data_IF_769762316292
#
_entry.id   IF_769762316292
#
_cell.length_a   1.000
_cell.length_b   1.000
_cell.length_c   1.000
_cell.angle_alpha   90.00
_cell.angle_beta   90.00
_cell.angle_gamma   90.00
#
_symmetry.space_group_name_H-M   'P 1'
#
loop_
_entity.id
_entity.type
_entity.pdbx_description
1 polymer ?
#
# COMPACT_ATOMS: atom_id res chain seq x y z
N UNK A 1 -4.62 1.21 -6.43
CA UNK A 1 -4.68 0.14 -5.04
C UNK A 1 -4.55 -1.40 -6.08
N UNK A 2 -5.89 -1.69 -6.95
CA UNK A 2 -6.11 -2.48 -7.28
C UNK A 2 -5.07 -3.43 -8.57
N UNK A 3 -4.71 -2.85 -9.23
CA UNK A 3 -3.76 -2.65 -10.48
C UNK A 3 -2.41 -3.12 -9.74
N UNK A 4 -2.40 -3.13 -8.53
CA UNK A 4 -0.91 -2.86 -8.09
C UNK A 4 -0.97 -4.13 -7.28
N UNK A 5 -1.85 -4.71 -6.64
CA UNK A 5 -2.03 -5.81 -6.09
C UNK A 5 -2.11 -6.90 -7.20
N UNK A 6 -2.47 -6.91 -8.45
CA UNK A 6 -2.60 -7.52 -9.68
C UNK A 6 -1.33 -8.05 -10.35
N UNK A 7 -0.79 -7.00 -10.16
CA UNK A 7 0.90 -7.03 -10.60
C UNK A 7 1.78 -7.75 -9.51
N UNK A 8 1.28 -7.66 -8.18
CA UNK A 8 2.08 -8.13 -7.31
C UNK A 8 1.82 -9.51 -7.09
N UNK A 9 0.50 -10.38 -7.57
CA UNK A 9 0.02 -11.37 -7.69
C UNK A 9 0.68 -12.46 -8.90
N UNK A 10 1.01 -11.19 -10.01
CA UNK A 10 1.43 -11.91 -11.09
C UNK A 10 3.30 -11.80 -10.78
N UNK A 11 3.70 -11.22 -9.92
CA UNK A 11 5.03 -11.49 -9.44
C UNK A 11 5.30 -12.44 -8.42
N UNK A 12 4.70 -13.05 -8.02
CA UNK A 12 4.13 -14.31 -7.14
C UNK A 12 4.36 -13.99 -5.51
N UNK A 13 4.10 -12.37 -5.27
CA UNK A 13 4.15 -12.01 -4.38
C UNK A 13 3.20 -13.07 -3.16
N UNK A 14 3.51 -13.48 -1.88
CA UNK A 14 2.60 -13.77 -0.89
C UNK A 14 1.58 -13.27 0.13
N UNK A 15 2.17 -12.08 -0.05
CA UNK A 15 0.88 -10.83 0.12
C UNK A 15 1.82 -9.76 0.20
N UNK A 16 0.38 -8.69 0.04
CA UNK A 16 0.70 -7.32 -0.28
C UNK A 16 -0.08 -6.55 0.90
N UNK A 17 0.57 -5.37 0.92
CA UNK A 17 -0.13 -4.67 1.71
C UNK A 17 0.54 -2.98 1.28
N UNK A 18 -0.89 -2.20 0.99
CA UNK A 18 -0.32 -0.90 0.39
C UNK A 18 -1.61 0.11 1.35
N UNK A 19 -0.58 0.99 1.00
CA UNK A 19 -1.64 2.25 2.22
C UNK A 19 -1.36 3.31 1.23
N UNK A 20 -2.21 4.44 1.36
CA UNK A 20 -2.21 5.55 0.85
C UNK A 20 -2.53 7.25 1.86
N UNK A 21 -2.51 7.73 2.24
CA UNK A 21 -2.55 8.48 2.85
C UNK A 21 -2.72 10.03 2.25
N UNK A 22 -3.45 10.63 2.91
CA UNK A 22 -3.65 12.48 1.79
C UNK A 22 -5.17 12.92 1.89
N UNK A 23 -5.11 13.64 0.90
CA UNK A 23 -5.50 14.40 0.15
C UNK A 23 -6.85 13.68 -1.02
N UNK A 24 -7.31 12.25 -0.94
CA UNK A 24 -7.57 11.64 -1.71
C UNK A 24 -8.86 11.55 -2.60
N UNK A 25 -8.88 11.92 -3.81
CA UNK A 25 -9.78 12.81 -4.91
C UNK A 25 -9.88 13.94 -4.31
N UNK A 26 -9.12 14.76 -3.88
CA UNK A 26 -9.16 15.84 -4.10
C UNK A 26 -9.96 16.43 -2.90
N UNK A 27 -10.29 15.56 -2.12
CA UNK A 27 -11.56 15.78 -1.00
C UNK A 27 -10.88 16.64 0.04
N UNK A 28 -11.09 17.84 0.83
CA UNK A 28 -11.04 19.04 1.73
C UNK A 28 -10.19 17.93 2.66
N UNK A 29 -10.75 16.72 3.20
CA UNK A 29 -10.32 16.14 4.49
C UNK A 29 -9.27 15.14 3.90
N UNK A 30 -8.34 14.87 4.64
CA UNK A 30 -7.65 13.63 4.73
C UNK A 30 -7.78 12.21 5.30
N UNK A 31 -7.59 10.61 4.25
CA UNK A 31 -8.12 10.39 4.80
C UNK A 31 -6.61 8.84 4.56
N UNK A 32 -6.91 7.74 5.28
CA UNK A 32 -5.76 6.83 4.91
C UNK A 32 -6.41 5.36 4.30
N UNK A 33 -6.32 5.43 3.49
CA UNK A 33 -6.76 3.88 2.83
C UNK A 33 -5.71 2.94 2.31
N UNK A 34 -6.10 1.69 3.12
CA UNK A 34 -5.35 0.72 2.86
C UNK A 34 -6.25 -0.81 2.24
N UNK A 35 -5.49 -1.56 1.53
CA UNK A 35 -5.71 -2.75 0.93
C UNK A 35 -4.39 -3.58 1.50
N UNK A 36 -4.98 -4.83 2.32
CA UNK A 36 -4.04 -6.00 1.93
C UNK A 36 -4.90 -7.07 1.46
N UNK A 37 -3.83 -7.70 0.91
CA UNK A 37 -4.10 -9.27 0.16
C UNK A 37 -2.99 -10.19 0.44
N UNK A 38 -3.22 -11.63 0.56
CA UNK A 38 -2.38 -12.76 1.13
C UNK A 38 -2.19 -12.31 2.10
N UNK A 39 -1.18 -12.57 2.84
CA UNK A 39 -0.22 -13.43 4.56
C UNK A 39 0.69 -12.21 4.56
N UNK A 40 0.68 -10.98 5.23
CA UNK A 40 1.82 -9.84 5.84
C UNK A 40 2.05 -10.25 7.53
N UNK A 41 2.44 -11.09 7.84
CA UNK A 41 2.53 -10.98 9.33
C UNK A 41 3.64 -9.95 9.28
N UNK A 42 3.24 -9.07 10.27
CA UNK A 42 4.18 -7.64 10.53
C UNK A 42 4.91 -7.72 12.47
N UNK A 43 4.66 -8.93 12.76
CA UNK A 43 5.38 -8.75 14.30
C UNK A 43 6.24 -9.96 13.74
N UNK A 44 6.50 -11.15 12.43
CA UNK A 44 6.95 -12.03 12.45
C UNK A 44 8.45 -11.55 12.00
N UNK A 45 9.64 -11.51 12.67
CA UNK A 45 10.94 -11.00 12.70
C UNK A 45 11.64 -11.71 11.55
N UNK A 46 11.22 -13.47 11.37
CA UNK A 46 11.77 -14.29 10.24
C UNK A 46 11.37 -13.98 8.83
N UNK A 47 10.06 -13.57 8.94
CA UNK A 47 9.74 -12.98 7.61
C UNK A 47 10.26 -12.11 7.11
N UNK A 48 10.88 -12.33 5.60
CA UNK A 48 11.23 -11.33 4.63
C UNK A 48 9.96 -10.40 3.84
N UNK A 49 10.21 -9.15 4.80
CA UNK A 49 8.94 -8.33 4.34
C UNK A 49 9.83 -6.93 3.71
N UNK A 50 9.81 -6.50 2.59
CA UNK A 50 9.93 -5.23 2.14
C UNK A 50 9.13 -4.33 2.05
N UNK A 51 9.82 -3.62 2.98
CA UNK A 51 9.16 -2.03 2.95
C UNK A 51 9.57 -0.52 2.33
N UNK A 52 8.44 -0.04 1.62
CA UNK A 52 8.99 1.01 1.48
C UNK A 52 7.94 2.42 1.57
N UNK A 53 8.50 3.87 1.71
CA UNK A 53 7.39 4.56 1.85
C UNK A 53 7.49 5.60 0.72
N UNK A 54 7.05 6.60 0.02
CA UNK A 54 7.17 7.24 -1.10
C UNK A 54 6.40 8.51 -0.58
N UNK A 55 6.92 9.34 -1.04
CA UNK A 55 5.90 10.84 -0.83
C UNK A 55 5.62 11.49 -2.27
N UNK A 56 4.16 11.60 -2.75
CA UNK A 56 4.44 12.28 -3.70
C UNK A 56 3.58 13.75 -3.86
N UNK A 57 3.73 14.43 -4.07
CA UNK A 57 3.39 16.11 -4.45
C UNK A 57 2.30 15.92 -5.46
N UNK A 58 1.07 16.59 -5.35
CA UNK A 58 -0.04 16.76 -5.60
C UNK A 58 -0.49 17.89 -5.97
N UNK A 59 -1.09 18.62 -6.74
CA UNK A 59 -1.95 20.22 -6.56
C UNK A 59 -2.73 20.16 -5.65
N UNK A 60 -2.64 19.46 -4.53
CA UNK A 60 -3.66 19.87 -3.42
C UNK A 60 -3.12 19.44 -2.42
N UNK A 61 -1.64 19.27 -2.46
CA UNK A 61 -1.02 18.36 -1.72
C UNK A 61 0.37 17.04 -2.10
#
# INVERSE_FOLDING_TARGET
MKKAIELAEQADAKGIQVQIAGRLNGNEIARVEWIREGRVPLQTIRVKIDYCSYPVRTIYG
#
